data_IF_231159586219
#
_entry.id   IF_231159586219
#
_cell.length_a   1.000
_cell.length_b   1.000
_cell.length_c   1.000
_cell.angle_alpha   90.00
_cell.angle_beta   90.00
_cell.angle_gamma   90.00
#
_symmetry.space_group_name_H-M   'P 1'
#
loop_
_entity.id
_entity.type
_entity.pdbx_description
1 polymer ?
#
# COMPACT_ATOMS: atom_id res chain seq x y z
N UNK A 1 8.63 21.96 0.53
CA UNK A 1 9.18 20.83 -0.61
C UNK A 1 8.62 19.13 0.33
N UNK A 2 8.10 18.95 -0.67
CA UNK A 2 7.79 17.64 -0.71
C UNK A 2 8.38 16.49 -1.51
N UNK A 3 9.35 15.46 -0.71
CA UNK A 3 10.26 14.72 -1.41
C UNK A 3 9.73 13.95 -2.85
N UNK A 4 10.08 14.47 -3.60
CA UNK A 4 10.19 13.43 -5.00
C UNK A 4 10.41 12.03 -4.79
N UNK A 5 11.60 11.89 -3.89
CA UNK A 5 12.39 10.65 -3.72
C UNK A 5 11.54 9.81 -3.07
N UNK A 6 10.25 9.74 -3.26
CA UNK A 6 8.87 8.42 -2.79
C UNK A 6 8.31 8.00 -3.81
N UNK A 7 8.23 8.65 -4.72
CA UNK A 7 7.57 8.56 -5.81
C UNK A 7 8.16 7.32 -7.05
N UNK A 8 9.38 7.15 -6.92
CA UNK A 8 10.27 6.61 -7.73
C UNK A 8 10.51 4.93 -7.13
N UNK A 9 10.66 4.91 -5.90
CA UNK A 9 10.88 3.90 -5.09
C UNK A 9 9.01 2.90 -5.23
N UNK A 10 8.15 3.33 -5.14
CA UNK A 10 7.11 3.32 -5.20
C UNK A 10 6.84 2.25 -6.97
N UNK A 11 6.85 3.46 -7.72
CA UNK A 11 6.58 3.13 -9.08
C UNK A 11 7.71 1.80 -9.47
N UNK A 12 8.79 1.58 -8.96
CA UNK A 12 9.66 0.62 -9.18
C UNK A 12 8.92 -0.83 -8.33
N UNK A 13 9.01 -0.62 -7.10
CA UNK A 13 8.03 -1.42 -6.61
C UNK A 13 6.58 -2.21 -7.21
N UNK A 14 5.69 -1.29 -7.59
CA UNK A 14 4.36 -1.36 -8.67
C UNK A 14 4.95 -2.54 -9.65
N UNK A 15 5.79 -1.62 -10.28
CA UNK A 15 6.36 -2.52 -11.48
C UNK A 15 6.62 -4.09 -11.54
N UNK A 16 7.98 -4.11 -10.16
CA UNK A 16 7.73 -5.97 -10.05
C UNK A 16 6.91 -6.47 -9.34
N UNK A 17 5.47 -6.04 -8.77
CA UNK A 17 4.38 -6.14 -8.31
C UNK A 17 3.65 -7.03 -9.66
N UNK A 18 3.56 -6.19 -10.73
CA UNK A 18 2.95 -6.15 -12.16
C UNK A 18 4.21 -7.34 -12.65
N UNK A 19 4.99 -7.19 -13.40
CA UNK A 19 5.95 -8.01 -13.39
C UNK A 19 6.51 -9.81 -12.45
N UNK A 20 5.38 -9.52 -11.60
CA UNK A 20 5.51 -10.97 -11.40
C UNK A 20 4.81 -11.74 -11.71
N UNK A 21 3.93 -11.78 -12.47
CA UNK A 21 2.68 -12.77 -12.91
C UNK A 21 3.48 -13.13 -14.55
N UNK A 22 4.72 -12.38 -15.21
CA UNK A 22 5.53 -12.79 -16.30
C UNK A 22 6.77 -14.21 -16.28
N UNK A 23 6.69 -14.86 -16.90
CA UNK A 23 7.33 -16.19 -16.72
C UNK A 23 9.06 -15.61 -16.72
N UNK A 24 9.06 -14.61 -17.29
CA UNK A 24 10.44 -13.97 -17.06
C UNK A 24 11.65 -13.43 -15.70
N UNK A 25 10.29 -13.54 -14.92
CA UNK A 25 10.84 -13.04 -12.92
C UNK A 25 10.72 -14.37 -12.37
N UNK A 26 10.78 -15.45 -12.62
CA UNK A 26 10.12 -16.58 -11.42
C UNK A 26 11.96 -16.56 -10.55
N UNK A 27 12.78 -15.78 -10.57
CA UNK A 27 14.04 -15.62 -9.65
C UNK A 27 13.84 -14.13 -9.31
N UNK A 28 12.77 -13.23 -8.98
CA UNK A 28 13.14 -12.05 -8.52
C UNK A 28 12.37 -12.12 -7.69
N UNK A 29 12.73 -11.44 -6.35
CA UNK A 29 12.34 -10.96 -4.98
C UNK A 29 11.15 -10.41 -5.26
N UNK A 30 10.19 -11.12 -4.54
CA UNK A 30 8.70 -10.60 -4.51
C UNK A 30 8.35 -9.45 -3.81
N UNK A 31 8.01 -8.27 -4.31
CA UNK A 31 8.21 -6.92 -3.54
C UNK A 31 7.37 -6.85 -2.06
N UNK A 32 7.68 -7.17 -0.93
CA UNK A 32 7.47 -6.62 0.27
C UNK A 32 6.11 -5.40 0.45
N UNK A 33 5.16 -5.70 0.93
CA UNK A 33 4.78 -4.13 1.97
C UNK A 33 4.93 -4.34 3.26
N UNK A 34 5.38 -2.99 3.35
CA UNK A 34 5.84 -2.47 4.29
C UNK A 34 5.56 -1.48 5.04
N UNK A 35 5.18 -1.16 6.47
CA UNK A 35 4.50 0.19 7.01
C UNK A 35 4.54 1.46 6.71
N UNK A 36 5.81 1.39 6.08
CA UNK A 36 6.39 2.99 5.43
C UNK A 36 6.38 2.89 4.08
N UNK A 37 5.54 1.90 3.45
CA UNK A 37 5.72 2.02 2.17
C UNK A 37 3.96 1.39 1.42
N UNK A 38 3.34 0.82 2.33
CA UNK A 38 2.10 0.44 1.99
C UNK A 38 0.69 1.55 1.75
N UNK A 39 0.91 2.63 2.24
CA UNK A 39 0.45 3.85 2.23
C UNK A 39 0.11 4.59 0.68
N UNK A 40 1.41 4.54 0.59
CA UNK A 40 1.83 5.05 -1.15
C UNK A 40 1.79 4.19 -2.03
N UNK A 41 1.70 2.57 -1.97
CA UNK A 41 1.72 1.85 -2.69
C UNK A 41 0.04 1.44 -2.64
N UNK A 42 -0.92 1.88 -1.65
CA UNK A 42 -1.98 2.15 -2.07
C UNK A 42 -2.89 2.76 -2.52
N UNK A 43 -2.80 3.91 -2.61
CA UNK A 43 -2.96 5.54 -3.81
C UNK A 43 -2.24 5.27 -4.56
N UNK A 44 -1.58 4.67 -4.92
CA UNK A 44 -0.87 4.36 -6.22
C UNK A 44 -1.41 3.22 -7.22
N UNK A 45 -2.26 2.34 -6.22
CA UNK A 45 -2.62 1.21 -6.44
C UNK A 45 -3.70 1.39 -7.07
N UNK A 46 -4.63 2.61 -6.20
CA UNK A 46 -5.83 2.74 -6.51
C UNK A 46 -6.07 3.84 -7.54
N UNK A 47 -5.24 5.21 -8.15
CA UNK A 47 -4.81 5.69 -9.19
C UNK A 47 -4.81 4.77 -10.22
N UNK A 48 -4.14 3.67 -10.41
CA UNK A 48 -3.84 2.50 -11.37
C UNK A 48 -4.77 1.16 -11.61
N UNK A 49 -5.99 1.47 -10.75
CA UNK A 49 -7.31 0.76 -10.72
C UNK A 49 -6.56 -0.66 -10.87
N UNK A 50 -6.06 -0.94 -9.96
CA UNK A 50 -5.51 -2.21 -9.58
C UNK A 50 -6.61 -2.61 -7.91
N UNK A 51 -7.37 -3.32 -8.10
CA UNK A 51 -8.72 -3.54 -7.48
C UNK A 51 -7.29 -4.63 -6.35
N UNK A 52 -6.81 -5.61 -7.04
CA UNK A 52 -6.30 -6.58 -6.05
C UNK A 52 -5.28 -6.33 -5.19
N UNK A 53 -4.41 -5.50 -5.87
CA UNK A 53 -3.49 -4.76 -5.07
C UNK A 53 -3.86 -4.02 -3.80
N UNK A 54 -4.73 -3.07 -3.82
CA UNK A 54 -5.44 -2.68 -3.06
C UNK A 54 -5.62 -3.37 -2.11
N UNK A 55 -7.10 -4.32 -2.08
CA UNK A 55 -7.43 -5.01 -1.12
C UNK A 55 -6.14 -5.42 -0.28
N UNK A 56 -5.02 -6.10 -0.82
CA UNK A 56 -4.10 -6.28 0.00
C UNK A 56 -3.76 -5.63 1.01
N UNK A 57 -3.41 -3.82 0.14
CA UNK A 57 -3.16 -3.42 1.36
C UNK A 57 -3.43 -2.79 2.46
N UNK A 58 -4.97 -2.63 1.75
CA UNK A 58 -6.46 -2.45 3.02
C UNK A 58 -6.13 -4.16 3.87
N UNK A 59 -6.01 -4.83 3.71
CA UNK A 59 -5.87 -5.85 4.59
C UNK A 59 -4.32 -5.92 5.18
N UNK A 60 -3.94 -5.44 4.90
CA UNK A 60 -2.05 -5.12 5.39
C UNK A 60 -2.45 -3.85 6.63
N UNK A 61 -2.91 -2.82 6.01
CA UNK A 61 -2.88 -1.91 6.89
C UNK A 61 -3.65 -2.32 7.77
N UNK A 62 -5.13 -2.76 7.78
CA UNK A 62 -5.64 -3.31 8.56
C UNK A 62 -4.77 -4.23 10.19
N UNK A 63 -4.00 -5.20 9.81
CA UNK A 63 -3.38 -6.06 10.57
C UNK A 63 -2.30 -5.60 11.10
N UNK A 64 -1.62 -4.60 10.44
CA UNK A 64 -0.10 -3.69 10.96
C UNK A 64 -0.94 -1.97 11.36
N UNK A 65 -1.79 -1.68 11.60
CA UNK A 65 -2.05 -0.30 11.88
C UNK A 65 -1.18 0.16 13.15
N UNK A 66 -0.94 -0.77 13.94
CA UNK A 66 -0.21 -0.19 15.06
C UNK A 66 1.48 0.30 14.23
N UNK A 67 1.69 -0.56 13.75
CA UNK A 67 2.88 -0.10 12.87
C UNK A 67 2.92 0.80 12.18
N UNK A 68 1.93 1.20 11.25
CA UNK A 68 1.44 2.27 10.22
C UNK A 68 1.61 3.98 11.34
N UNK A 69 0.98 3.31 12.10
CA UNK A 69 0.84 4.71 12.90
C UNK A 69 1.87 5.35 13.32
N UNK A 70 2.63 4.25 13.83
CA UNK A 70 3.99 4.61 14.58
C UNK A 70 5.02 4.44 13.63
N UNK A 71 5.09 4.35 12.30
CA UNK A 71 6.09 5.33 11.34
C UNK A 71 6.21 6.51 11.29
N UNK A 72 7.29 7.54 10.91
CA UNK A 72 6.99 8.34 10.88
C UNK A 72 5.97 8.75 9.20
N UNK A 73 5.47 7.91 8.95
CA UNK A 73 5.21 8.55 7.39
C UNK A 73 4.15 9.35 7.66
N UNK A 74 4.25 9.91 6.59
CA UNK A 74 3.30 11.39 6.16
C UNK A 74 1.88 10.76 6.14
N UNK A 75 1.07 10.56 7.25
CA UNK A 75 -0.66 10.53 7.00
C UNK A 75 -1.32 11.42 6.93
N UNK A 76 -0.73 12.59 6.63
CA UNK A 76 -1.03 13.88 5.91
C UNK A 76 -1.16 13.85 4.32
N UNK A 77 -0.69 12.71 3.58
CA UNK A 77 -1.36 12.26 2.32
C UNK A 77 -2.70 11.35 2.21
N UNK A 78 -3.11 10.47 3.15
CA UNK A 78 -4.03 9.61 2.84
C UNK A 78 -5.45 10.35 2.40
N UNK A 79 -5.71 10.16 1.67
CA UNK A 79 -7.39 10.50 1.08
C UNK A 79 -8.48 9.89 2.10
N UNK A 80 -9.27 11.06 2.94
CA UNK A 80 -10.55 10.86 3.58
C UNK A 80 -11.12 9.29 3.02
N UNK A 81 -11.22 9.47 2.31
CA UNK A 81 -11.59 7.94 1.91
C UNK A 81 -11.00 6.57 1.85
N UNK A 82 -9.94 6.84 1.55
CA UNK A 82 -9.29 5.54 2.03
C UNK A 82 -8.81 5.28 3.41
N UNK A 83 -8.78 6.26 4.18
CA UNK A 83 -8.51 6.57 5.99
C UNK A 83 -10.34 5.88 6.56
N UNK A 84 -11.58 6.48 5.59
CA UNK A 84 -12.61 5.07 5.85
C UNK A 84 -12.79 4.26 5.60
N UNK A 85 -12.33 3.98 4.34
CA UNK A 85 -12.34 2.13 4.23
C UNK A 85 -11.42 1.55 5.19
N UNK A 86 -10.44 1.87 5.61
CA UNK A 86 -9.34 1.27 6.48
C UNK A 86 -10.12 1.67 7.82
N UNK A 87 -10.88 2.77 8.19
CA UNK A 87 -11.93 2.11 9.50
C UNK A 87 -12.98 2.00 9.40
N UNK A 88 -13.87 1.21 8.15
CA UNK A 88 -14.70 0.63 8.24
C UNK A 88 -14.60 -1.11 9.03
N UNK A 89 -13.17 -1.19 8.40
CA UNK A 89 -12.70 -2.93 8.87
C UNK A 89 -12.56 -2.72 10.27
N UNK A 90 -12.16 -1.56 10.90
CA UNK A 90 -12.02 -1.82 12.76
C UNK A 90 -13.10 -1.63 13.15
N UNK A 91 -14.38 -0.93 12.62
CA UNK A 91 -15.52 -0.95 12.86
C UNK A 91 -16.69 -2.43 12.47
N UNK A 92 -16.25 -2.86 11.81
CA UNK A 92 -16.81 -4.17 11.32
C UNK A 92 -16.28 -5.74 12.55
N UNK A 93 -16.09 -5.45 13.62
CA UNK A 93 -16.37 -6.02 14.85
C UNK A 93 -18.16 -6.26 14.54
N UNK A 94 -18.65 -6.93 14.42
CA UNK A 94 -19.77 -7.43 14.93
C UNK A 94 -19.62 -9.07 15.34
N UNK A 95 -19.01 -9.26 16.50
CA UNK A 95 -19.75 -10.09 17.73
C UNK A 95 -18.99 -10.13 18.90
#
# INVERSE_FOLDING_TARGET
DISVHCDVHIFNWLIKYVKRNTKENKDCEMPTLEPGNVISILISSEFLKMDSLVEQCIQYCHKNMNAIVATPCNMNCINANLLTRIADLFTHKKV
#
